data_IF_548386585563
#
_entry.id   IF_548386585563
#
_cell.length_a   1.000
_cell.length_b   1.000
_cell.length_c   1.000
_cell.angle_alpha   90.00
_cell.angle_beta   90.00
_cell.angle_gamma   90.00
#
_symmetry.space_group_name_H-M   'P 1'
#
loop_
_entity.id
_entity.type
_entity.pdbx_description
1 polymer ?
#
# COMPACT_ATOMS: atom_id res chain seq x y z
N UNK A 1 9.46 5.78 -2.97
CA UNK A 1 8.00 5.86 -1.43
C UNK A 1 6.78 6.73 -2.12
N UNK A 2 5.77 6.16 -1.68
CA UNK A 2 4.63 6.79 -2.33
C UNK A 2 3.71 7.07 -0.24
N UNK A 3 2.97 7.93 -0.06
CA UNK A 3 2.37 8.03 1.23
C UNK A 3 0.77 8.19 0.44
N UNK A 4 0.03 7.44 1.31
CA UNK A 4 -1.11 7.96 1.36
C UNK A 4 -2.05 7.77 2.45
N UNK A 5 -3.24 8.81 2.49
CA UNK A 5 -3.77 9.29 3.42
C UNK A 5 -4.96 8.08 4.28
N UNK A 6 -4.96 8.22 5.36
CA UNK A 6 -5.77 6.65 5.65
C UNK A 6 -7.38 7.01 5.44
N UNK A 7 -8.58 6.74 5.48
CA UNK A 7 -9.56 7.10 6.00
C UNK A 7 -9.99 7.37 7.28
N UNK A 8 -10.70 7.76 7.75
CA UNK A 8 -10.67 8.23 9.39
C UNK A 8 -11.46 7.60 9.93
N UNK A 9 -10.84 6.51 10.68
CA UNK A 9 -11.08 5.56 12.02
C UNK A 9 -10.19 3.82 11.39
N UNK A 10 -9.59 4.33 10.29
CA UNK A 10 -8.89 3.59 9.57
C UNK A 10 -7.37 3.38 10.58
N UNK A 11 -6.75 4.17 10.60
CA UNK A 11 -5.91 4.20 10.66
C UNK A 11 -5.37 3.39 12.13
N UNK A 12 -6.33 3.84 13.27
CA UNK A 12 -6.17 2.75 13.98
C UNK A 12 -6.74 0.97 14.07
N UNK A 13 -7.20 0.63 12.80
CA UNK A 13 -6.83 -0.95 11.89
C UNK A 13 -6.08 -1.24 11.78
N UNK A 14 -4.64 -0.38 11.19
CA UNK A 14 -3.90 -0.64 10.31
C UNK A 14 -2.11 0.07 11.60
N UNK A 15 -2.53 -0.20 12.80
CA UNK A 15 -1.54 0.09 13.95
C UNK A 15 -1.20 -1.39 14.17
N UNK A 16 0.12 -2.26 14.73
CA UNK A 16 0.09 -3.16 15.22
C UNK A 16 0.47 -4.38 13.87
N UNK A 17 -0.17 -5.50 14.03
CA UNK A 17 -0.26 -6.87 13.67
C UNK A 17 -1.25 -6.49 12.31
N UNK A 18 -2.23 -5.76 11.81
CA UNK A 18 -3.37 -5.56 11.32
C UNK A 18 -2.92 -5.38 9.71
N UNK A 19 -2.00 -4.62 9.89
CA UNK A 19 -0.70 -3.96 8.47
C UNK A 19 -0.27 -5.55 7.65
N UNK A 20 0.17 -5.69 8.39
CA UNK A 20 1.43 -7.63 7.87
C UNK A 20 -0.11 -8.22 6.90
N UNK A 21 -0.93 -8.30 8.52
CA UNK A 21 -2.13 -9.33 7.87
C UNK A 21 -3.04 -8.80 6.39
N UNK A 22 -2.89 -7.74 6.60
CA UNK A 22 -3.19 -7.77 5.27
C UNK A 22 -2.74 -7.62 3.96
N UNK A 23 -1.17 -7.37 4.52
CA UNK A 23 -0.46 -7.62 3.18
C UNK A 23 -0.06 -9.34 3.15
N UNK A 24 -0.04 -10.03 4.37
CA UNK A 24 -0.17 -11.58 4.14
C UNK A 24 -1.30 -12.19 3.45
N UNK A 25 -2.54 -11.56 3.76
CA UNK A 25 -3.71 -12.02 2.90
C UNK A 25 -3.72 -11.71 1.24
N UNK A 26 -3.42 -10.60 0.50
CA UNK A 26 -2.90 -10.08 -0.36
C UNK A 26 -1.86 -10.99 -1.17
N UNK A 27 -0.77 -10.86 -0.44
CA UNK A 27 0.94 -11.36 -1.26
C UNK A 27 0.82 -12.76 -0.59
N UNK A 28 0.35 -13.12 -0.09
CA UNK A 28 0.79 -14.55 1.30
C UNK A 28 1.90 -14.07 1.45
N UNK A 29 3.24 -14.42 1.26
CA UNK A 29 4.52 -13.93 2.06
C UNK A 29 4.93 -12.61 2.51
N UNK A 30 5.32 -12.59 3.81
CA UNK A 30 5.24 -11.44 3.93
C UNK A 30 6.23 -11.51 5.64
N UNK A 31 7.38 -10.65 5.29
CA UNK A 31 8.20 -10.62 5.83
C UNK A 31 8.10 -9.14 7.08
N UNK A 32 8.88 -9.06 8.24
CA UNK A 32 8.67 -8.15 8.77
C UNK A 32 10.05 -7.62 9.48
N UNK A 33 10.11 -6.18 9.32
CA UNK A 33 11.02 -5.64 10.02
C UNK A 33 11.07 -4.54 10.89
N UNK A 34 10.98 -5.07 12.56
CA UNK A 34 10.15 -4.50 13.23
C UNK A 34 8.87 -3.57 13.10
N UNK A 35 8.97 -2.07 12.61
CA UNK A 35 7.60 -1.40 12.52
C UNK A 35 7.59 -1.64 10.81
N UNK A 36 8.25 -2.29 10.11
CA UNK A 36 7.73 -1.95 8.61
C UNK A 36 7.42 -3.43 8.25
N UNK A 37 6.76 -3.72 7.14
CA UNK A 37 6.43 -4.91 6.82
C UNK A 37 7.06 -4.89 5.03
N UNK A 38 7.93 -6.67 5.10
CA UNK A 38 8.32 -6.20 3.86
C UNK A 38 7.76 -7.26 2.85
N UNK A 39 7.13 -7.10 1.68
CA UNK A 39 7.02 -8.00 1.02
C UNK A 39 7.40 -8.23 -0.76
N UNK A 40 7.41 -9.66 -0.97
CA UNK A 40 8.31 -9.42 -2.25
C UNK A 40 7.28 -10.53 -3.36
N UNK A 41 6.78 -10.41 -4.59
CA UNK A 41 5.60 -10.74 -4.86
C UNK A 41 5.58 -10.31 -6.61
N UNK A 42 6.18 -11.48 -7.47
CA UNK A 42 6.21 -11.53 -9.16
C UNK A 42 6.66 -10.12 -9.56
N UNK A 43 5.95 -9.34 -9.88
CA UNK A 43 7.01 -8.83 -10.50
C UNK A 43 7.57 -7.60 -9.44
N UNK A 44 6.97 -7.28 -8.11
CA UNK A 44 7.62 -6.82 -7.01
C UNK A 44 8.77 -7.33 -6.46
N UNK A 45 10.15 -6.60 -6.58
CA UNK A 45 11.27 -7.36 -5.83
C UNK A 45 11.11 -6.70 -4.85
N UNK A 46 10.12 -6.06 -4.37
CA UNK A 46 10.45 -5.47 -2.66
C UNK A 46 9.45 -4.50 -2.40
N UNK A 47 8.45 -4.58 -1.58
CA UNK A 47 7.53 -3.64 -1.00
C UNK A 47 7.48 -3.50 0.71
N UNK A 48 8.27 -2.13 1.02
CA UNK A 48 8.27 -2.36 2.55
C UNK A 48 7.27 -0.81 2.74
N UNK A 49 6.12 -1.81 3.79
CA UNK A 49 4.98 -1.01 3.71
C UNK A 49 5.20 -0.51 5.53
N UNK A 50 4.78 0.89 5.81
CA UNK A 50 4.68 0.92 7.10
C UNK A 50 3.92 2.39 7.13
N UNK A 51 3.16 2.67 8.56
CA UNK A 51 2.29 3.55 9.05
C UNK A 51 2.92 3.80 10.23
N UNK A 52 2.38 5.81 10.49
CA UNK A 52 2.31 6.52 10.83
C UNK A 52 1.36 6.68 12.37
N UNK A 53 0.28 5.63 12.03
CA UNK A 53 -1.19 6.00 12.42
C UNK A 53 -1.76 7.27 11.45
N UNK A 54 -1.12 7.89 11.09
CA UNK A 54 -1.84 8.86 9.95
C UNK A 54 -2.07 8.61 8.96
N UNK A 55 -0.89 8.16 8.39
CA UNK A 55 -0.70 8.25 6.88
C UNK A 55 0.03 6.78 6.04
N UNK A 56 -0.50 6.18 5.62
CA UNK A 56 0.72 4.86 5.10
C UNK A 56 1.49 5.37 4.26
N UNK A 57 2.63 5.00 4.59
CA UNK A 57 4.08 4.73 3.38
C UNK A 57 4.20 3.44 2.74
N UNK A 58 4.45 3.70 1.52
CA UNK A 58 4.59 2.39 0.92
C UNK A 58 5.97 2.76 -0.34
N UNK A 59 6.97 1.85 -0.09
CA UNK A 59 8.04 1.62 -0.89
C UNK A 59 8.08 0.83 -2.05
N UNK A 60 7.95 0.81 -2.93
CA UNK A 60 7.89 -0.04 -3.62
C UNK A 60 9.06 -0.47 -4.79
N UNK A 61 9.73 -1.62 -4.86
CA UNK A 61 10.90 -1.64 -5.73
C UNK A 61 10.48 -2.47 -6.89
N UNK A 62 10.31 -2.24 -8.34
CA UNK A 62 9.60 -3.12 -9.29
C UNK A 62 10.39 -3.69 -9.85
N UNK A 63 11.09 -4.75 -10.36
CA UNK A 63 11.74 -5.39 -11.13
C UNK A 63 11.84 -5.52 -13.04
N UNK A 64 12.63 -5.01 -13.41
CA UNK A 64 12.76 -4.51 -14.80
C UNK A 64 12.51 -5.99 -15.94
N UNK A 65 12.02 -6.01 -17.35
CA UNK A 65 12.50 -7.17 -17.46
C UNK A 65 10.89 -8.78 -17.07
N UNK A 66 10.00 -8.07 -16.30
CA UNK A 66 8.82 -8.98 -16.09
C UNK A 66 8.05 -9.13 -16.48
N UNK A 67 7.29 -10.22 -17.23
CA UNK A 67 6.32 -10.12 -18.51
C UNK A 67 4.55 -9.31 -18.15
N UNK A 68 4.10 -9.02 -18.71
CA UNK A 68 3.31 -7.52 -18.91
C UNK A 68 2.11 -8.84 -17.90
N UNK A 69 1.82 -9.49 -17.97
CA UNK A 69 0.67 -10.64 -17.41
C UNK A 69 0.88 -10.43 -15.17
N UNK A 70 2.64 -10.63 -15.05
CA UNK A 70 2.83 -10.61 -14.12
C UNK A 70 2.91 -9.17 -13.37
N UNK A 71 3.10 -8.01 -14.26
CA UNK A 71 2.91 -6.82 -13.71
C UNK A 71 1.57 -6.64 -13.87
N UNK A 72 0.53 -7.08 -14.25
CA UNK A 72 -0.70 -6.42 -14.09
C UNK A 72 -1.42 -7.41 -13.01
N UNK A 73 -1.00 -8.31 -12.79
CA UNK A 73 -1.55 -9.07 -11.16
C UNK A 73 -1.08 -8.61 -10.21
N UNK A 74 0.47 -8.29 -10.50
CA UNK A 74 0.92 -7.27 -9.23
C UNK A 74 0.37 -6.08 -8.92
N UNK A 75 0.00 -5.23 -10.03
CA UNK A 75 -0.70 -3.87 -9.56
C UNK A 75 -2.04 -4.12 -9.05
N UNK A 76 -2.78 -5.40 -9.85
CA UNK A 76 -4.41 -5.83 -9.02
C UNK A 76 -4.15 -6.33 -7.55
N UNK A 77 -2.99 -7.20 -7.26
CA UNK A 77 -2.74 -6.86 -5.84
C UNK A 77 -2.53 -5.93 -4.92
N UNK A 78 -1.61 -4.94 -5.62
CA UNK A 78 -1.32 -3.94 -4.66
C UNK A 78 -2.79 -2.78 -4.66
N UNK A 79 -3.41 -2.63 -5.69
CA UNK A 79 -4.42 -2.01 -5.57
C UNK A 79 -5.57 -2.76 -3.97
N UNK A 80 -5.83 -3.92 -4.40
CA UNK A 80 -6.23 -4.39 -3.20
C UNK A 80 -5.85 -4.47 -2.24
N UNK A 81 -4.54 -4.31 -1.70
CA UNK A 81 -3.85 -4.26 -0.90
C UNK A 81 -3.97 -3.07 -0.02
N UNK A 82 -4.00 -1.15 -1.05
CA UNK A 82 -4.14 -0.30 -0.60
C UNK A 82 -5.62 -0.41 -0.25
N UNK A 83 -6.61 -0.96 -0.94
CA UNK A 83 -7.67 -0.50 -0.34
C UNK A 83 -7.89 -1.07 0.67
N UNK A 84 -7.65 -2.03 0.82
CA UNK A 84 -8.13 -2.60 2.91
C UNK A 84 -7.18 -2.41 3.59
N UNK A 85 -5.86 -2.07 3.13
CA UNK A 85 -5.01 -1.00 4.46
C UNK A 85 -5.62 0.55 4.73
N UNK A 86 -5.65 1.05 3.63
CA UNK A 86 -6.36 2.66 3.35
C UNK A 86 -7.69 2.75 4.05
N UNK A 87 -8.61 1.40 3.39
CA UNK A 87 -10.09 1.53 3.59
C UNK A 87 -11.02 2.48 2.68
N UNK A 88 -9.91 2.94 1.65
CA UNK A 88 -10.33 4.32 0.73
C UNK A 88 -10.40 3.11 -1.16
N UNK A 89 -11.09 3.05 -1.73
CA UNK A 89 -11.48 2.70 -2.58
C UNK A 89 -10.56 3.28 -3.86
N UNK A 90 -9.98 2.62 -4.94
CA UNK A 90 -9.02 3.31 -5.98
C UNK A 90 -9.62 4.53 -6.20
N UNK A 91 -10.95 4.48 -6.59
CA UNK A 91 -11.58 6.01 -6.60
C UNK A 91 -11.49 7.26 -6.00
N UNK A 92 -11.89 6.54 -4.66
CA UNK A 92 -11.57 7.73 -3.25
C UNK A 92 -10.17 8.17 -3.43
N UNK A 93 -8.97 7.09 -3.67
CA UNK A 93 -7.68 7.69 -3.39
C UNK A 93 -7.44 8.85 -4.59
N UNK A 94 -8.08 8.33 -5.98
CA UNK A 94 -7.43 9.17 -6.56
C UNK A 94 -8.59 10.75 -6.58
N UNK A 95 -9.89 10.74 -5.66
CA UNK A 95 -10.14 12.15 -5.28
C UNK A 95 -9.75 12.64 -3.93
N UNK A 96 -9.33 12.06 -3.55
CA UNK A 96 -8.43 13.13 -2.29
C UNK A 96 -7.07 12.83 -2.44
N UNK A 97 -6.37 12.57 -3.62
CA UNK A 97 -4.63 12.80 -4.14
C UNK A 97 -5.08 14.75 -4.91
N UNK A 98 -6.41 14.05 -5.66
CA UNK A 98 -6.64 15.22 -6.29
C UNK A 98 -7.03 16.38 -5.65
N UNK A 99 -7.53 16.20 -4.34
CA UNK A 99 -8.18 17.43 -3.64
C UNK A 99 -7.00 17.69 -2.64
N UNK A 100 -6.21 16.60 -2.44
CA UNK A 100 -4.86 17.08 -1.58
C UNK A 100 -3.81 17.64 -2.19
N UNK A 101 -3.95 17.72 -3.63
CA UNK A 101 -3.19 18.52 -4.60
C UNK A 101 -3.22 19.62 -4.77
N UNK A 102 -4.77 20.20 -4.77
CA UNK A 102 -5.42 21.71 -4.39
C UNK A 102 -5.01 22.17 -3.27
N UNK A 103 -5.19 21.51 -2.27
CA UNK A 103 -5.62 21.93 -1.11
C UNK A 103 -3.73 22.76 -0.51
N UNK A 104 -2.83 21.52 -1.11
CA UNK A 104 -1.63 21.89 -1.15
C UNK A 104 -0.57 23.47 -1.97
N UNK A 105 -2.04 23.77 -2.67
CA UNK A 105 -1.28 25.03 -3.45
C UNK A 105 -2.29 26.23 -3.32
N UNK A 106 -2.26 26.51 -1.67
CA UNK A 106 -2.77 27.76 -1.44
C UNK A 106 -1.46 28.26 -0.15
#
# INVERSE_FOLDING_TARGET
MREYELKRGTGKNLEGDSLRKIAAEVFGDVGTDGAKVIVSHGALEKMVVWTDGKKLFVDTTMKSGVPDHVATDTIKAYNAFLERATGLTAKERGKRAQQAAKKGSA
#
